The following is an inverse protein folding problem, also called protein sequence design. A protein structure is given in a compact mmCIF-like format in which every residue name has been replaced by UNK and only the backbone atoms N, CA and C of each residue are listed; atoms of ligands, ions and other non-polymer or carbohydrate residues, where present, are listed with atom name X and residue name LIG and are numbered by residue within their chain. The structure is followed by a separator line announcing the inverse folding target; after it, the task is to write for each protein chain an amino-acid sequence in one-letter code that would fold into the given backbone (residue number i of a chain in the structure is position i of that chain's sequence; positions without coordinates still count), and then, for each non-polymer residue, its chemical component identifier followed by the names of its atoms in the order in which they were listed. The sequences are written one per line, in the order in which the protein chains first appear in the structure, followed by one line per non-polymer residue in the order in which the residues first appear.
data_IF_385074618002
#
_entry.id   IF_385074618002
#
_cell.length_a   1.000
_cell.length_b   1.000
_cell.length_c   1.000
_cell.angle_alpha   90.00
_cell.angle_beta   90.00
_cell.angle_gamma   90.00
#
_symmetry.space_group_name_H-M   'P 1'
#
loop_
_entity.id
_entity.type
_entity.pdbx_description
1 polymer ?
#
# COMPACT_ATOMS: atom_id res chain seq x y z
N UNK A 1 -16.96 1.49 -10.12
CA UNK A 1 -16.71 0.43 -9.06
C UNK A 1 -14.88 0.33 -9.24
N UNK A 2 -14.54 0.30 -7.59
CA UNK A 2 -12.95 -0.30 -7.76
C UNK A 2 -12.76 -1.58 -7.86
N UNK A 3 -11.20 -1.83 -8.49
CA UNK A 3 -10.61 -2.89 -8.45
C UNK A 3 -9.63 -3.31 -7.19
N UNK A 4 -10.06 -4.13 -6.08
CA UNK A 4 -8.79 -4.29 -5.23
C UNK A 4 -8.38 -5.84 -5.53
N UNK A 5 -7.37 -5.40 -6.00
CA UNK A 5 -5.74 -6.57 -6.20
C UNK A 5 -5.03 -7.09 -5.64
N UNK A 6 -4.83 -8.67 -5.68
CA UNK A 6 -3.52 -9.22 -4.87
C UNK A 6 -2.77 -9.70 -5.91
N UNK A 7 -1.07 -9.06 -5.58
CA UNK A 7 -0.62 -9.62 -6.70
C UNK A 7 0.43 -10.53 -6.20
N UNK A 8 1.27 -11.12 -7.01
CA UNK A 8 1.98 -12.42 -7.19
C UNK A 8 3.39 -12.32 -7.67
N UNK A 9 4.10 -12.98 -7.54
CA UNK A 9 5.37 -13.17 -8.18
C UNK A 9 5.81 -13.44 -9.34
N UNK A 10 5.07 -14.83 -9.22
CA UNK A 10 4.63 -15.72 -10.38
C UNK A 10 4.14 -16.43 -10.67
N UNK A 11 3.38 -16.71 -11.95
CA UNK A 11 2.25 -17.53 -12.44
C UNK A 11 2.01 -18.85 -12.02
N UNK A 12 0.92 -19.54 -11.75
CA UNK A 12 0.50 -20.07 -10.74
C UNK A 12 0.90 -20.35 -9.48
N UNK A 13 1.52 -19.98 -8.92
CA UNK A 13 1.80 -19.29 -7.44
C UNK A 13 0.76 -18.89 -6.76
N UNK A 14 -0.15 -19.63 -5.51
CA UNK A 14 -0.94 -19.27 -4.98
C UNK A 14 -2.39 -18.69 -5.55
N UNK A 15 -2.09 -17.14 -5.54
CA UNK A 15 -3.38 -16.97 -6.07
C UNK A 15 -2.52 -15.49 -6.20
N UNK A 16 -3.63 -14.56 -7.28
CA UNK A 16 -3.33 -12.91 -7.12
C UNK A 16 -3.17 -12.88 -9.02
N UNK A 17 -2.62 -11.86 -9.42
CA UNK A 17 -2.33 -11.38 -10.40
C UNK A 17 -0.63 -10.46 -10.53
N UNK A 18 0.27 -11.30 -11.56
CA UNK A 18 1.75 -11.45 -11.81
C UNK A 18 1.71 -9.84 -12.15
N UNK A 19 3.29 -9.36 -12.06
CA UNK A 19 3.50 -8.27 -12.63
C UNK A 19 4.96 -8.53 -11.90
N UNK A 20 5.98 -7.85 -13.25
CA UNK A 20 7.22 -7.69 -13.14
C UNK A 20 7.32 -6.26 -12.35
N UNK A 21 9.11 -6.47 -11.93
CA UNK A 21 9.76 -5.70 -11.01
C UNK A 21 9.51 -4.27 -11.76
N UNK A 22 9.16 -3.05 -10.81
CA UNK A 22 8.65 -2.22 -11.40
C UNK A 22 6.88 -1.78 -11.57
N UNK A 23 6.41 -2.93 -11.84
CA UNK A 23 5.30 -2.76 -12.22
C UNK A 23 4.90 -1.94 -13.16
N UNK A 24 5.19 -2.96 -14.58
CA UNK A 24 4.82 -1.80 -15.57
C UNK A 24 3.58 -2.30 -16.47
N UNK A 25 3.23 -3.69 -16.02
CA UNK A 25 1.80 -4.23 -16.45
C UNK A 25 0.38 -3.34 -15.72
N UNK A 26 0.93 -2.87 -14.40
CA UNK A 26 0.17 -1.95 -13.76
C UNK A 26 -0.19 -0.42 -13.88
N UNK A 27 0.91 -0.39 -14.70
CA UNK A 27 1.18 1.24 -15.30
C UNK A 27 0.17 1.05 -16.65
N UNK A 28 0.63 0.14 -17.16
CA UNK A 28 -0.27 0.24 -18.74
C UNK A 28 -1.98 0.02 -18.38
N UNK A 29 -1.93 -0.54 -16.98
CA UNK A 29 -3.59 -0.45 -17.03
C UNK A 29 -3.92 1.08 -16.44
N UNK A 30 -3.12 1.51 -15.63
CA UNK A 30 -3.68 2.87 -15.10
C UNK A 30 -3.89 4.12 -16.50
N UNK A 31 -2.87 3.65 -16.92
CA UNK A 31 -2.91 4.47 -18.36
C UNK A 31 -4.03 4.36 -19.60
N UNK A 32 -4.46 3.18 -19.36
CA UNK A 32 -5.80 2.37 -20.69
C UNK A 32 -6.91 2.96 -19.92
N UNK A 33 -6.98 2.69 -18.40
CA UNK A 33 -8.44 2.80 -17.79
C UNK A 33 -8.29 3.91 -16.46
N UNK A 34 -7.85 5.24 -16.91
CA UNK A 34 -8.09 6.46 -15.85
C UNK A 34 -9.67 6.65 -15.31
N UNK A 35 -10.35 6.15 -15.74
CA UNK A 35 -11.95 6.26 -15.04
C UNK A 35 -11.94 5.38 -14.02
N UNK A 36 -11.26 3.95 -13.88
CA UNK A 36 -11.21 2.89 -13.24
C UNK A 36 -10.38 3.08 -11.65
N UNK A 37 -10.73 3.19 -10.24
CA UNK A 37 -9.77 2.77 -9.41
C UNK A 37 -8.95 1.67 -9.00
N UNK A 38 -7.66 0.96 -8.93
CA UNK A 38 -7.28 -0.04 -8.61
C UNK A 38 -6.66 0.37 -7.19
N UNK A 39 -6.72 -0.69 -6.91
CA UNK A 39 -6.95 -0.59 -5.06
C UNK A 39 -5.54 -2.18 -5.51
N UNK A 40 -4.19 -1.33 -5.01
CA UNK A 40 -2.98 -2.42 -4.60
C UNK A 40 -2.77 -3.11 -3.69
N UNK A 41 -2.52 -4.53 -3.19
CA UNK A 41 -2.37 -5.03 -1.91
C UNK A 41 -1.20 -6.04 -2.28
N UNK A 42 -0.56 -6.66 -1.34
CA UNK A 42 0.61 -7.88 -1.11
C UNK A 42 1.58 -7.08 -0.80
N UNK A 43 2.39 -8.25 -0.98
CA UNK A 43 4.16 -8.05 -0.86
C UNK A 43 4.53 -7.35 -1.75
N UNK A 44 4.74 -7.93 -2.97
CA UNK A 44 5.17 -7.57 -4.44
C UNK A 44 4.21 -6.08 -4.69
N UNK A 45 3.50 -5.74 -4.15
CA UNK A 45 3.00 -4.30 -4.50
C UNK A 45 3.67 -3.62 -3.58
N UNK A 46 3.96 -3.17 -2.45
CA UNK A 46 4.36 -2.72 -1.46
C UNK A 46 6.20 -3.16 -1.45
N UNK A 47 6.74 -3.75 -1.75
CA UNK A 47 7.81 -4.22 -1.92
C UNK A 47 8.51 -2.77 -2.86
N UNK A 48 7.53 -2.36 -3.84
CA UNK A 48 8.21 -1.42 -5.20
C UNK A 48 8.30 -0.02 -4.17
N UNK A 49 7.44 0.32 -2.97
CA UNK A 49 7.99 1.47 -1.97
C UNK A 49 9.66 1.93 -2.21
N UNK A 50 10.26 1.25 -2.12
CA UNK A 50 11.76 1.67 -2.20
C UNK A 50 12.65 1.77 -2.91
N UNK A 51 13.36 2.35 -3.30
CA UNK A 51 14.14 2.49 -4.78
C UNK A 51 15.12 1.41 -5.03
N UNK A 52 15.76 0.78 -3.83
CA UNK A 52 16.14 -0.09 -3.62
C UNK A 52 15.78 -1.47 -3.76
N UNK A 53 14.70 -1.57 -3.99
CA UNK A 53 13.58 -2.97 -3.90
C UNK A 53 13.97 -3.78 -4.78
N UNK A 54 14.32 -5.12 -4.63
CA UNK A 54 15.69 -6.06 -5.23
C UNK A 54 14.08 -6.99 -6.40
N UNK A 55 14.85 -7.08 -7.45
CA UNK A 55 13.65 -7.70 -8.71
C UNK A 55 13.67 -9.37 -8.29
N UNK A 56 14.34 -9.87 -7.25
CA UNK A 56 13.93 -11.53 -7.25
C UNK A 56 13.01 -11.83 -6.07
N UNK A 57 12.30 -13.14 -6.79
CA UNK A 57 11.48 -13.72 -6.02
C UNK A 57 11.11 -13.53 -4.73
N UNK A 58 12.18 -13.75 -3.94
CA UNK A 58 12.50 -14.16 -2.41
C UNK A 58 12.32 -12.60 -1.71
N UNK A 59 12.89 -11.53 -2.38
CA UNK A 59 12.58 -10.48 -1.88
C UNK A 59 11.64 -10.01 -2.02
N UNK A 60 11.17 -9.74 -2.99
CA UNK A 60 9.23 -9.70 -3.42
C UNK A 60 8.57 -9.93 -2.42
N UNK A 61 8.57 -11.23 -2.15
CA UNK A 61 7.00 -12.18 -0.69
C UNK A 61 7.95 -11.49 0.61
N UNK A 62 8.81 -11.05 0.44
CA UNK A 62 9.50 -10.26 1.76
C UNK A 62 8.70 -9.30 2.53
N UNK A 63 8.42 -9.31 4.02
CA UNK A 63 7.76 -7.87 4.28
C UNK A 63 9.08 -7.13 4.74
N UNK A 64 8.66 -5.66 4.02
CA UNK A 64 9.78 -4.66 3.95
C UNK A 64 10.67 -4.50 5.03
N UNK A 65 12.02 -4.26 5.36
CA UNK A 65 12.55 -4.31 6.95
C UNK A 65 13.96 -2.81 6.19
N UNK A 66 13.94 -2.02 7.23
CA UNK A 66 14.90 -1.27 7.43
C UNK A 66 14.70 0.06 6.69
N UNK A 67 15.17 1.11 6.20
CA UNK A 67 14.84 2.38 5.96
C UNK A 67 14.52 2.53 4.38
N UNK A 68 13.43 3.08 4.39
CA UNK A 68 12.64 3.26 2.46
C UNK A 68 14.00 4.50 2.15
N UNK A 69 14.64 4.06 0.64
CA UNK A 69 15.06 4.96 -0.12
C UNK A 69 13.81 5.57 -0.82
N UNK A 70 13.89 7.12 -0.86
CA UNK A 70 13.27 7.35 -1.70
C UNK A 70 13.64 7.53 -3.18
N UNK A 71 12.65 7.49 -3.65
CA UNK A 71 12.09 7.25 -5.63
C UNK A 71 11.44 5.90 -5.66
N UNK A 72 11.07 5.17 -4.49
CA UNK A 72 10.57 3.77 -4.97
C UNK A 72 9.57 3.81 -6.44
N UNK A 73 9.38 2.56 -6.88
CA UNK A 73 8.57 2.87 -8.75
C UNK A 73 7.18 3.48 -7.51
N UNK A 74 6.70 2.75 -6.63
CA UNK A 74 5.29 2.73 -6.48
C UNK A 74 4.81 4.12 -5.90
N UNK A 75 5.78 5.31 -5.23
CA UNK A 75 5.64 6.11 -5.18
C UNK A 75 5.59 7.34 -6.24
N UNK A 76 6.35 6.69 -7.33
CA UNK A 76 6.63 7.36 -8.78
C UNK A 76 4.70 7.28 -9.13
N UNK A 77 4.51 5.95 -9.16
CA UNK A 77 3.23 5.67 -9.93
C UNK A 77 1.91 6.46 -9.34
N UNK A 78 2.26 6.08 -7.49
CA UNK A 78 1.05 7.23 -6.94
C UNK A 78 1.01 8.55 -7.10
N UNK A 79 2.33 9.37 -7.67
CA UNK A 79 2.22 10.80 -8.04
C UNK A 79 1.64 10.91 -9.32
N UNK A 80 2.22 10.03 -10.45
CA UNK A 80 1.85 9.84 -11.87
C UNK A 80 0.10 9.64 -11.78
N UNK A 81 -0.65 8.78 -11.43
CA UNK A 81 -1.63 8.03 -11.69
C UNK A 81 -2.55 8.17 -10.45
N UNK A 82 -3.81 9.02 -10.43
CA UNK A 82 -4.60 9.45 -9.35
C UNK A 82 -5.45 8.29 -9.20
N UNK A 83 -5.74 7.44 -9.91
CA UNK A 83 -6.84 6.57 -9.64
C UNK A 83 -5.72 5.21 -9.39
N UNK A 84 -4.62 5.20 -8.92
CA UNK A 84 -4.38 4.22 -8.13
C UNK A 84 -4.16 4.81 -6.71
N UNK A 85 -4.80 3.48 -5.95
CA UNK A 85 -5.07 3.50 -4.31
C UNK A 85 -4.42 2.44 -3.74
N UNK A 86 -4.19 2.51 -2.51
CA UNK A 86 -3.59 1.36 -1.57
C UNK A 86 -3.83 0.96 -0.66
N UNK A 87 -4.46 -0.08 -0.08
CA UNK A 87 -4.51 -1.11 0.64
C UNK A 87 -3.39 -0.93 1.46
N UNK A 88 -3.38 -0.79 2.73
CA UNK A 88 -2.73 -0.91 4.03
C UNK A 88 -2.49 -2.07 4.89
N UNK A 89 -3.37 -2.92 4.58
CA UNK A 89 -3.83 -4.33 5.10
C UNK A 89 -2.81 -5.19 5.18
N UNK A 90 -2.91 -6.13 5.81
CA UNK A 90 -1.91 -7.65 5.78
C UNK A 90 -0.80 -6.97 6.51
N UNK A 91 0.19 -7.66 7.19
CA UNK A 91 1.50 -6.96 7.97
C UNK A 91 2.21 -6.23 6.60
N UNK A 92 2.03 -6.47 5.05
CA UNK A 92 2.62 -5.86 4.12
C UNK A 92 2.30 -4.52 3.87
N UNK A 93 1.47 -4.40 3.76
CA UNK A 93 0.96 -2.51 4.16
C UNK A 93 1.82 -2.33 5.24
N UNK A 94 1.13 -2.43 6.71
CA UNK A 94 2.00 -2.11 7.73
C UNK A 94 3.34 -1.94 7.53
N UNK A 95 4.29 -3.02 7.09
CA UNK A 95 5.23 -2.95 7.42
C UNK A 95 5.75 -2.37 6.67
N UNK A 96 5.77 -1.96 5.34
CA UNK A 96 6.33 -0.64 4.28
C UNK A 96 6.09 0.14 4.69
N UNK A 97 5.57 0.60 5.85
CA UNK A 97 4.87 1.94 6.08
C UNK A 97 5.92 2.29 7.61
N UNK A 98 5.42 1.52 8.16
CA UNK A 98 6.21 1.38 10.24
C UNK A 98 7.29 1.47 10.08
N UNK A 99 8.38 0.48 8.74
CA UNK A 99 9.86 0.31 9.07
C UNK A 99 10.15 1.51 8.83
N UNK A 100 9.68 2.02 7.98
CA UNK A 100 10.63 3.99 8.18
C UNK A 100 9.47 4.93 9.06
N UNK A 101 9.65 5.60 9.94
CA UNK A 101 8.45 6.33 10.66
C UNK A 101 8.60 7.76 9.98
N UNK A 102 9.62 7.92 9.68
CA UNK A 102 9.96 9.52 9.02
C UNK A 102 9.35 9.26 7.73
N UNK A 103 9.66 8.00 6.88
CA UNK A 103 9.23 8.24 5.68
C UNK A 103 7.73 8.02 5.48
N UNK A 104 7.46 6.89 6.38
CA UNK A 104 5.79 6.50 6.56
C UNK A 104 5.23 7.79 6.83
N UNK A 105 5.37 8.09 7.48
CA UNK A 105 4.21 9.61 8.32
C UNK A 105 4.44 10.42 7.13
N UNK A 106 5.60 11.15 5.97
CA UNK A 106 5.32 11.58 4.84
C UNK A 106 4.46 10.93 3.88
N UNK A 107 4.73 9.94 3.93
CA UNK A 107 3.93 8.91 2.62
C UNK A 107 2.30 9.02 2.98
N UNK A 108 1.92 8.81 4.27
CA UNK A 108 0.77 8.57 4.46
C UNK A 108 -0.22 10.54 4.59
N UNK A 109 0.66 11.37 4.98
CA UNK A 109 0.21 12.41 4.44
C UNK A 109 0.05 13.13 3.20
N UNK A 110 0.95 12.55 2.59
CA UNK A 110 0.92 12.74 0.61
C UNK A 110 -0.18 12.26 0.01
N UNK A 111 -0.53 10.67 0.44
CA UNK A 111 -1.26 10.03 -0.39
C UNK A 111 -2.56 9.63 0.42
N UNK A 112 -2.80 10.35 1.47
CA UNK A 112 -3.82 10.72 2.36
C UNK A 112 -5.27 10.12 1.53
N UNK A 113 -5.55 10.92 0.58
CA UNK A 113 -6.63 11.10 -0.10
C UNK A 113 -7.11 9.19 -0.61
N UNK A 114 -5.95 8.49 -0.78
CA UNK A 114 -5.97 7.33 -1.75
C UNK A 114 -5.37 5.65 -0.67
N UNK A 115 -5.10 6.26 0.44
CA UNK A 115 -4.78 4.84 1.06
C UNK A 115 -5.83 4.36 2.15
N UNK A 116 -5.71 3.25 2.87
CA UNK A 116 -7.00 2.63 2.95
C UNK A 116 -6.38 1.71 4.16
N UNK A 117 -7.08 2.47 5.80
CA UNK A 117 -6.89 0.63 6.72
C UNK A 117 -7.67 -0.16 6.54
N UNK A 118 -6.94 -1.59 7.01
CA UNK A 118 -7.67 -2.66 6.73
C UNK A 118 -6.55 -3.79 7.38
N UNK A 119 -7.76 -5.12 7.95
CA UNK A 119 -6.42 -5.74 8.69
C UNK A 119 -6.06 -6.82 8.02
N UNK A 120 -7.01 -7.26 7.06
CA UNK A 120 -6.95 -8.72 5.85
C UNK A 120 -6.97 -10.13 7.13
N UNK A 121 -7.52 -9.82 8.39
CA UNK A 121 -7.47 -10.55 9.34
C UNK A 121 -8.27 -12.12 8.58
N UNK A 122 -7.62 -13.69 8.70
CA UNK A 122 -7.84 -14.79 8.03
C UNK A 122 -8.25 -15.63 9.11
N UNK A 123 -7.55 -14.84 10.78
CA UNK A 123 -7.64 -16.01 12.07
C UNK A 123 -7.59 -14.82 12.80
N UNK A 124 -8.14 -15.65 14.35
CA UNK A 124 -7.81 -14.49 15.30
C UNK A 124 -6.77 -14.80 16.19
N UNK A 125 -5.33 -15.46 15.39
CA UNK A 125 -4.11 -14.91 15.90
C UNK A 125 -3.49 -14.29 15.39
N UNK A 126 -3.27 -13.31 14.59
CA UNK A 126 -3.13 -12.48 13.47
C UNK A 126 -3.10 -11.59 14.48
N UNK A 127 -1.45 -10.84 14.57
CA UNK A 127 -1.56 -9.30 14.95
C UNK A 127 -1.41 -8.20 13.87
N UNK A 128 -1.87 -6.97 13.91
CA UNK A 128 -2.08 -5.95 13.09
C UNK A 128 -1.31 -4.94 13.79
N UNK A 129 -0.55 -4.78 13.77
CA UNK A 129 0.59 -3.39 14.90
C UNK A 129 -0.21 -1.85 14.00
N UNK A 130 -0.37 -2.06 13.13
CA UNK A 130 -0.79 -0.33 12.28
C UNK A 130 -1.94 -0.11 12.81
N UNK A 131 -2.61 -0.17 12.69
CA UNK A 131 -4.28 0.53 14.06
C UNK A 131 -3.59 1.56 15.16
N UNK A 132 -2.61 0.04 16.06
CA UNK A 132 -2.44 0.95 17.18
C UNK A 132 -1.06 1.74 16.94
N UNK A 133 -0.13 1.53 16.21
CA UNK A 133 0.62 2.48 15.22
C UNK A 133 0.18 3.71 14.92
N UNK A 134 -0.86 3.95 13.92
CA UNK A 134 -1.72 5.17 13.35
C UNK A 134 -2.21 6.02 14.73
N UNK A 135 -2.74 5.18 15.68
CA UNK A 135 -3.73 5.83 16.81
C UNK A 135 -2.49 6.40 17.35
N UNK A 136 -1.35 5.94 17.86
CA UNK A 136 -0.26 6.31 18.40
C UNK A 136 0.12 8.12 17.26
N UNK A 137 0.91 7.85 16.25
CA UNK A 137 0.70 8.94 15.50
C UNK A 137 0.28 10.42 15.71
N UNK A 138 -1.63 9.92 15.47
CA UNK A 138 -2.16 10.63 15.70
C UNK A 138 -1.98 11.36 17.28
N UNK A 139 -2.25 10.94 18.30
CA UNK A 139 -1.99 10.85 19.58
C UNK A 139 -0.99 11.96 19.69
N UNK A 140 0.39 12.01 19.10
CA UNK A 140 1.44 12.22 19.24
C UNK A 140 1.65 13.88 18.53
N UNK A 141 0.50 13.81 17.70
CA UNK A 141 0.57 14.58 16.60
C UNK A 141 1.53 14.82 15.40
N UNK A 142 1.97 13.70 15.17
CA UNK A 142 2.91 13.80 13.93
C UNK A 142 2.17 13.08 12.94
N UNK A 143 0.76 12.41 12.79
CA UNK A 143 -0.36 12.37 11.79
C UNK A 143 -1.04 13.34 11.98
N UNK A 144 -1.69 14.15 10.77
CA UNK A 144 -2.75 14.97 10.97
C UNK A 144 -4.56 14.17 11.36
N UNK A 145 -4.89 14.75 12.49
CA UNK A 145 -6.30 14.72 12.27
C UNK A 145 -7.25 14.15 10.73
N UNK A 146 -7.04 15.15 9.52
CA UNK A 146 -7.34 14.54 8.24
C UNK A 146 -6.74 13.70 7.77
N UNK A 147 -5.49 13.39 7.94
CA UNK A 147 -5.18 11.93 7.47
C UNK A 147 -5.46 11.10 7.77
N UNK A 148 -5.11 11.00 9.19
CA UNK A 148 -5.81 9.42 10.19
C UNK A 148 -7.14 8.69 10.17
N UNK A 149 -8.57 10.33 9.52
CA UNK A 149 -9.91 9.80 9.19
C UNK A 149 -9.90 9.72 8.31
N UNK A 150 -9.40 10.30 7.22
CA UNK A 150 -9.50 9.38 5.61
C UNK A 150 -9.01 8.00 5.31
N UNK A 151 -7.24 8.15 6.00
CA UNK A 151 -7.25 6.24 5.87
C UNK A 151 -7.77 5.72 6.73
N UNK A 152 -8.32 5.76 7.87
CA UNK A 152 -8.63 4.92 8.63
C UNK A 152 -10.22 4.41 8.58
N UNK A 153 -11.01 5.28 7.59
CA UNK A 153 -12.22 5.85 7.28
C UNK A 153 -12.95 5.96 6.52
N UNK A 154 -12.58 7.37 6.13
CA UNK A 154 -13.86 8.21 5.02
C UNK A 154 -13.42 7.45 3.44
N UNK A 155 -11.78 7.21 3.06
CA UNK A 155 -11.89 6.95 1.96
C UNK A 155 -12.28 5.46 1.49
N UNK A 156 -12.18 4.32 2.14
CA UNK A 156 -13.11 2.95 2.50
C UNK A 156 -14.39 3.42 2.19
N UNK A 157 -15.65 4.19 3.14
CA UNK A 157 -16.41 4.67 2.94
C UNK A 157 -16.55 5.29 1.79
N UNK A 158 -16.42 6.22 1.02
CA UNK A 158 -16.01 7.00 -0.43
C UNK A 158 -16.56 6.20 -1.57
N UNK A 159 -15.25 5.14 -1.39
CA UNK A 159 -14.80 4.41 -2.14
C UNK A 159 -15.92 3.20 -2.86
N UNK A 160 -16.70 2.92 -1.48
CA UNK A 160 -16.94 1.54 -1.67
C UNK A 160 -18.62 2.03 -1.32
N UNK A 161 -18.84 2.88 -1.14
CA UNK A 161 -20.53 3.75 -1.22
C UNK A 161 -21.00 3.01 0.31
N UNK A 162 -20.43 3.13 1.15
CA UNK A 162 -20.95 3.02 2.77
C UNK A 162 -21.73 3.77 2.98
#
# INVERSE_FOLDING_TARGET
MPILFHMSTQEGYEYGIVDEPGLPMLEEALEKYPGLKFIGHSQPFWHEISQDAKPDLKSRMEWGRGPVREGGRLVCLMRNYKNLYADLSANSGGCAIMRDEKFGLQFLEEFQDRLMFGTDMVNTDMVFPLGEWLDRQYQEGKLSAQAYRKICFENAKKIFQL
#
